data_IF_597287785167
#
_entry.id   IF_597287785167
#
_cell.length_a   1.000
_cell.length_b   1.000
_cell.length_c   1.000
_cell.angle_alpha   90.00
_cell.angle_beta   90.00
_cell.angle_gamma   90.00
#
_symmetry.space_group_name_H-M   'P 1'
#
loop_
_entity.id
_entity.type
_entity.pdbx_description
1 polymer ?
#
# COMPACT_ATOMS: atom_id res chain seq x y z
N UNK A 1 18.21 14.89 -3.59
CA UNK A 1 17.35 15.78 -3.05
C UNK A 1 16.39 16.72 -3.51
N UNK A 2 16.48 17.16 -5.02
CA UNK A 2 15.49 17.44 -5.54
C UNK A 2 13.74 17.06 -5.70
N UNK A 3 13.89 15.46 -5.48
CA UNK A 3 12.87 14.56 -5.86
C UNK A 3 11.90 14.83 -4.55
N UNK A 4 12.52 14.65 -3.30
CA UNK A 4 11.79 14.78 -1.88
C UNK A 4 11.18 16.20 -1.74
N UNK A 5 11.37 17.63 -2.51
CA UNK A 5 10.99 18.64 -1.77
C UNK A 5 9.97 19.03 -3.35
N UNK A 6 10.06 18.18 -4.49
CA UNK A 6 8.67 18.04 -5.70
C UNK A 6 7.66 17.26 -5.34
N UNK A 7 8.01 16.24 -4.49
CA UNK A 7 7.15 15.32 -4.07
C UNK A 7 6.09 16.03 -2.75
N UNK A 8 6.92 16.62 -1.74
CA UNK A 8 5.88 17.36 -0.92
C UNK A 8 5.15 18.35 -1.30
N UNK A 9 5.95 19.10 -2.41
CA UNK A 9 4.87 20.56 -2.88
C UNK A 9 3.87 20.06 -4.27
N UNK A 10 4.29 18.38 -4.41
CA UNK A 10 2.77 17.90 -5.15
C UNK A 10 1.94 17.06 -4.19
N UNK A 11 2.15 16.78 -3.32
CA UNK A 11 1.12 15.99 -1.97
C UNK A 11 0.88 17.32 -1.64
N UNK A 12 0.94 18.18 -1.12
CA UNK A 12 0.49 19.76 -0.57
C UNK A 12 -0.45 20.60 -1.94
N UNK A 13 -0.18 20.24 -2.41
CA UNK A 13 -1.17 20.54 -4.45
C UNK A 13 -2.55 19.79 -4.42
N UNK A 14 -2.41 18.65 -3.72
CA UNK A 14 -3.53 17.72 -4.10
C UNK A 14 -3.91 17.48 -2.66
N UNK A 15 -5.08 18.56 -2.12
CA UNK A 15 -5.88 17.79 -1.00
C UNK A 15 -6.03 16.88 -0.54
N UNK A 16 -7.15 16.45 -1.91
CA UNK A 16 -7.49 15.03 -1.89
C UNK A 16 -6.66 13.69 -1.26
N UNK A 17 -6.19 13.91 -1.95
CA UNK A 17 -4.72 12.79 -1.86
C UNK A 17 -3.50 12.71 -0.45
N UNK A 18 -3.72 14.22 -0.23
CA UNK A 18 -3.09 14.23 1.02
C UNK A 18 -3.65 13.88 2.74
N UNK A 19 -5.32 14.44 2.29
CA UNK A 19 -5.86 13.32 3.12
C UNK A 19 -6.14 11.95 3.24
N UNK A 20 -6.32 11.34 2.04
CA UNK A 20 -6.19 10.08 2.27
C UNK A 20 -5.05 9.34 2.25
N UNK A 21 -3.38 10.05 2.24
CA UNK A 21 -2.21 9.62 2.90
C UNK A 21 -1.82 9.54 4.47
N UNK A 22 -2.72 10.89 4.85
CA UNK A 22 -2.55 11.09 5.78
C UNK A 22 -3.41 10.53 6.84
N UNK A 23 -4.84 9.80 6.35
CA UNK A 23 -5.47 8.82 6.73
C UNK A 23 -5.07 7.26 6.98
N UNK A 24 -4.60 7.74 6.12
CA UNK A 24 -4.06 5.56 5.97
C UNK A 24 -2.61 6.01 6.68
N UNK A 25 -1.55 6.91 7.21
CA UNK A 25 -0.83 6.68 8.25
C UNK A 25 -1.14 6.64 9.43
N UNK A 26 -2.49 7.63 10.18
CA UNK A 26 -2.70 7.71 11.27
C UNK A 26 -3.58 5.92 11.69
N UNK A 27 -4.39 5.81 10.61
CA UNK A 27 -5.14 4.54 10.84
C UNK A 27 -4.16 3.10 10.77
N UNK A 28 -2.80 3.48 10.09
CA UNK A 28 -2.10 2.18 10.44
C UNK A 28 -1.59 2.36 11.61
N UNK A 29 -0.57 4.03 12.54
CA UNK A 29 -0.60 3.78 13.43
C UNK A 29 -1.24 3.53 14.49
N UNK A 30 -2.56 3.78 14.65
CA UNK A 30 -3.72 3.42 15.32
C UNK A 30 -3.60 2.12 15.20
N UNK A 31 -4.03 1.24 14.50
CA UNK A 31 -3.89 -0.14 14.32
C UNK A 31 -2.71 -0.43 14.74
N UNK A 32 -1.47 -0.37 14.42
CA UNK A 32 -0.53 -1.10 14.72
C UNK A 32 -0.03 -0.68 16.47
N UNK A 33 -0.23 0.33 16.94
CA UNK A 33 -0.40 0.49 18.55
C UNK A 33 -1.57 -0.44 19.01
N UNK A 34 -2.65 -0.65 18.61
CA UNK A 34 -3.92 -1.03 19.31
C UNK A 34 -3.40 -2.82 19.01
N UNK A 35 -3.02 -3.38 17.89
CA UNK A 35 -2.63 -4.50 18.00
C UNK A 35 -1.61 -4.95 19.59
N UNK A 36 -0.01 -4.26 19.28
CA UNK A 36 1.03 -3.97 20.24
C UNK A 36 0.22 -4.17 21.68
N UNK A 37 -0.85 -3.35 22.02
CA UNK A 37 -1.27 -3.52 23.44
C UNK A 37 -2.33 -4.49 23.81
N UNK A 38 -2.95 -5.17 22.60
CA UNK A 38 -3.90 -6.30 22.74
C UNK A 38 -2.89 -7.32 23.13
N UNK A 39 -1.76 -7.25 22.19
CA UNK A 39 -1.06 -8.81 22.46
C UNK A 39 -0.53 -8.67 23.78
N UNK A 40 -0.10 -7.45 23.98
CA UNK A 40 0.38 -7.54 25.59
C UNK A 40 -0.22 -7.94 26.80
N UNK A 41 -1.86 -7.25 26.33
CA UNK A 41 -2.49 -7.35 27.63
C UNK A 41 -3.13 -8.44 27.55
N UNK A 42 -3.12 -9.77 26.39
CA UNK A 42 -3.66 -10.91 26.37
C UNK A 42 -2.27 -11.89 26.99
N UNK A 43 -1.08 -11.36 26.70
CA UNK A 43 0.19 -12.40 27.53
C UNK A 43 -0.12 -12.22 28.80
N UNK A 44 -0.22 -10.48 29.38
CA UNK A 44 -0.55 -10.60 30.62
C UNK A 44 -1.16 -11.59 31.51
N UNK A 45 -2.62 -11.60 30.85
CA UNK A 45 -4.19 -12.31 31.00
C UNK A 45 -3.10 -13.61 31.18
N UNK A 46 -2.50 -14.42 30.27
CA UNK A 46 -2.54 -15.58 30.04
C UNK A 46 -1.04 -16.11 30.96
N UNK A 47 -0.44 -14.94 31.20
CA UNK A 47 0.85 -15.58 32.49
C UNK A 47 0.16 -15.91 33.57
N UNK A 48 -0.71 -15.72 34.45
CA UNK A 48 -1.71 -16.45 35.17
C UNK A 48 -1.89 -17.81 34.74
N UNK A 49 -1.71 -18.30 34.32
CA UNK A 49 -2.40 -19.80 33.70
C UNK A 49 -1.51 -20.80 32.77
N UNK A 50 -0.53 -19.84 32.54
CA UNK A 50 0.39 -21.13 31.88
C UNK A 50 1.25 -21.73 32.97
N UNK A 51 1.77 -22.82 32.65
CA UNK A 51 2.81 -23.48 32.81
C UNK A 51 4.59 -22.91 32.75
N UNK A 52 5.32 -23.35 33.67
CA UNK A 52 6.35 -22.71 33.74
C UNK A 52 7.39 -23.39 31.91
N UNK A 53 6.87 -24.03 31.66
CA UNK A 53 7.19 -24.39 30.41
C UNK A 53 6.98 -23.18 28.94
N UNK A 54 5.96 -22.35 29.54
CA UNK A 54 5.37 -21.76 28.39
C UNK A 54 4.96 -20.51 28.58
N UNK A 55 6.37 -20.20 29.82
CA UNK A 55 6.30 -18.94 30.30
C UNK A 55 7.79 -18.24 29.18
N UNK A 56 8.56 -19.22 28.93
CA UNK A 56 9.43 -18.87 27.66
C UNK A 56 9.33 -18.56 26.24
N UNK A 57 7.59 -18.79 26.12
CA UNK A 57 6.90 -19.06 24.61
C UNK A 57 6.72 -17.46 24.46
N UNK A 58 6.16 -16.99 25.65
CA UNK A 58 5.26 -16.05 25.92
C UNK A 58 6.27 -14.94 25.07
N UNK A 59 7.01 -14.21 25.88
CA UNK A 59 7.73 -13.53 25.25
C UNK A 59 8.58 -13.45 23.81
N UNK A 60 8.20 -14.56 23.54
CA UNK A 60 9.21 -15.13 22.52
C UNK A 60 7.95 -14.77 21.09
N UNK A 61 6.97 -15.28 21.23
CA UNK A 61 5.61 -14.76 20.91
C UNK A 61 5.36 -13.34 20.25
N UNK A 62 5.88 -12.66 21.71
CA UNK A 62 5.60 -11.39 21.92
C UNK A 62 6.59 -10.03 20.85
N UNK A 63 7.75 -10.94 20.68
CA UNK A 63 8.33 -10.40 19.82
C UNK A 63 8.57 -10.61 18.53
N UNK A 64 8.26 -12.08 18.17
CA UNK A 64 7.99 -12.19 16.68
C UNK A 64 6.69 -11.18 16.37
N UNK A 65 5.77 -10.96 17.10
CA UNK A 65 4.66 -10.47 16.44
C UNK A 65 4.50 -8.87 16.55
N UNK A 66 5.65 -8.15 16.94
CA UNK A 66 6.56 -6.95 17.29
C UNK A 66 7.18 -6.44 16.17
N UNK A 67 8.18 -8.07 15.28
CA UNK A 67 9.03 -7.81 14.40
C UNK A 67 7.94 -7.56 13.04
N UNK A 68 7.06 -8.38 13.41
CA UNK A 68 6.32 -8.27 11.59
C UNK A 68 5.17 -7.38 11.73
N UNK A 69 4.85 -6.59 12.56
CA UNK A 69 4.00 -5.81 13.01
C UNK A 69 5.17 -4.18 12.16
N UNK A 70 6.12 -4.32 12.68
CA UNK A 70 6.91 -3.36 12.64
C UNK A 70 7.65 -3.41 10.63
N UNK A 71 7.82 -4.80 10.54
CA UNK A 71 8.15 -5.09 9.03
C UNK A 71 6.71 -4.24 8.25
N UNK A 72 5.42 -4.87 8.19
CA UNK A 72 4.56 -4.69 7.99
C UNK A 72 4.36 -2.92 7.73
N UNK A 73 4.67 -2.19 8.97
CA UNK A 73 4.55 -0.83 9.15
C UNK A 73 5.26 -0.49 7.80
N UNK A 74 6.99 -0.82 7.60
CA UNK A 74 7.40 -0.67 6.60
C UNK A 74 6.79 -0.34 5.52
N UNK A 75 6.41 -1.82 5.44
CA UNK A 75 6.56 -2.04 3.88
C UNK A 75 5.23 -0.96 3.55
N UNK A 76 3.66 -0.72 4.40
CA UNK A 76 2.92 -0.32 4.22
C UNK A 76 3.25 1.71 3.81
N UNK A 77 4.43 1.80 4.56
CA UNK A 77 4.81 3.44 4.39
C UNK A 77 5.54 3.49 2.88
N UNK A 78 6.59 2.58 2.73
CA UNK A 78 7.01 2.66 1.32
C UNK A 78 6.17 2.23 0.21
N UNK A 79 5.17 1.61 0.46
CA UNK A 79 3.81 1.46 -0.65
C UNK A 79 3.20 2.69 -0.60
N UNK A 80 2.82 3.68 0.23
CA UNK A 80 2.67 4.73 0.22
C UNK A 80 3.13 5.64 -0.30
N UNK A 81 4.55 5.85 -0.37
CA UNK A 81 5.19 6.71 -1.03
C UNK A 81 5.61 6.81 -2.18
N UNK A 82 5.76 5.42 -2.88
CA UNK A 82 5.64 4.59 -4.65
C UNK A 82 4.47 5.00 -4.72
N UNK A 83 3.52 5.13 -3.72
CA UNK A 83 2.39 5.69 -4.34
C UNK A 83 2.20 7.60 -4.83
N UNK A 84 2.90 8.43 -3.73
CA UNK A 84 2.97 9.09 -4.09
C UNK A 84 3.48 10.08 -5.16
N UNK A 85 4.71 9.16 -5.58
CA UNK A 85 5.53 9.11 -6.96
C UNK A 85 4.94 9.09 -7.79
N UNK A 86 4.07 7.78 -7.66
CA UNK A 86 2.80 7.61 -8.94
C UNK A 86 1.88 8.89 -9.50
N UNK A 87 1.74 9.34 -8.26
CA UNK A 87 0.80 11.01 -8.59
C UNK A 87 1.53 11.61 -8.84
N UNK A 88 2.34 11.79 -8.78
CA UNK A 88 3.48 12.80 -9.90
C UNK A 88 3.70 12.60 -10.94
N UNK A 89 4.11 11.15 -11.48
CA UNK A 89 4.32 10.66 -12.84
C UNK A 89 2.71 10.63 -13.61
N UNK A 90 1.79 10.41 -12.81
CA UNK A 90 0.19 11.01 -13.61
C UNK A 90 0.05 12.37 -13.56
N UNK A 91 0.47 13.39 -12.72
CA UNK A 91 0.15 15.10 -12.97
C UNK A 91 0.92 15.30 -14.10
N UNK A 92 2.12 14.88 -14.21
CA UNK A 92 3.38 15.35 -15.58
C UNK A 92 2.73 14.47 -16.24
N UNK A 93 2.14 13.31 -16.81
CA UNK A 93 1.60 12.76 -18.16
C UNK A 93 0.67 13.58 -18.60
N UNK A 94 -0.50 14.06 -17.57
CA UNK A 94 -1.52 14.56 -18.02
C UNK A 94 -1.39 16.24 -18.65
N UNK A 95 -0.38 17.08 -18.00
CA UNK A 95 0.41 17.92 -18.65
C UNK A 95 1.06 17.90 -20.17
N UNK A 96 1.50 16.61 -19.95
CA UNK A 96 2.38 16.39 -21.20
C UNK A 96 1.03 16.24 -22.43
N UNK A 97 0.26 15.30 -22.24
CA UNK A 97 -1.15 14.86 -23.17
C UNK A 97 -1.79 16.76 -23.18
N UNK A 98 -2.01 17.61 -22.44
CA UNK A 98 -2.70 18.47 -22.55
C UNK A 98 -2.02 19.93 -23.36
N UNK A 99 -0.52 19.93 -23.44
CA UNK A 99 0.33 20.09 -24.13
C UNK A 99 0.34 19.63 -25.47
N UNK A 100 0.41 18.66 -25.61
CA UNK A 100 -0.03 17.55 -27.17
C UNK A 100 -1.05 18.08 -27.51
N UNK A 101 -2.16 17.50 -27.07
CA UNK A 101 -3.73 17.97 -27.49
C UNK A 101 -3.78 19.43 -27.69
N UNK A 102 -2.76 21.31 -27.50
CA UNK A 102 -2.98 22.13 -28.00
C UNK A 102 -2.17 22.62 -29.04
N UNK A 103 -1.01 21.28 -29.06
CA UNK A 103 0.05 21.71 -30.20
C UNK A 103 -0.91 20.94 -31.63
N UNK A 104 -2.01 20.06 -31.53
CA UNK A 104 -2.20 19.50 -32.89
C UNK A 104 -3.56 20.19 -32.92
N UNK A 105 -3.79 21.53 -32.46
CA UNK A 105 -4.77 22.83 -32.76
C UNK A 105 -4.20 23.60 -33.42
N UNK A 106 -2.94 24.26 -33.05
CA UNK A 106 -2.15 25.40 -34.04
C UNK A 106 -2.06 24.85 -35.38
N UNK A 107 -2.28 26.31 -36.07
CA UNK A 107 -1.63 26.30 -37.58
C UNK A 107 -0.33 26.02 -37.67
N UNK A 108 -0.11 25.27 -38.52
CA UNK A 108 1.31 24.34 -39.55
C UNK A 108 2.65 25.80 -39.63
N UNK A 109 3.22 25.95 -38.03
CA UNK A 109 4.62 26.26 -38.14
C UNK A 109 5.53 24.75 -38.36
N UNK A 110 5.99 24.31 -39.51
CA UNK A 110 6.65 23.21 -39.39
C UNK A 110 7.78 22.95 -38.46
N UNK A 111 8.60 23.66 -38.27
CA UNK A 111 9.94 23.76 -37.35
C UNK A 111 9.84 23.73 -35.51
N UNK A 112 8.60 25.12 -35.64
CA UNK A 112 8.36 24.96 -33.99
C UNK A 112 7.70 23.79 -33.37
N UNK A 113 6.76 23.08 -34.34
CA UNK A 113 6.09 21.58 -33.89
C UNK A 113 7.02 20.51 -34.09
N UNK A 114 7.99 20.45 -35.07
CA UNK A 114 8.84 19.30 -35.00
C UNK A 114 9.58 19.64 -33.09
N UNK A 115 10.12 21.23 -33.20
CA UNK A 115 11.24 21.16 -31.68
C UNK A 115 10.38 20.39 -30.26
N UNK A 116 9.50 20.66 -30.45
CA UNK A 116 8.29 21.13 -29.60
C UNK A 116 7.99 19.25 -29.60
N UNK A 117 7.77 18.46 -30.57
CA UNK A 117 7.39 17.08 -30.43
C UNK A 117 8.71 16.56 -29.78
N UNK A 118 9.74 16.77 -30.53
CA UNK A 118 11.32 16.19 -29.77
C UNK A 118 11.05 16.32 -28.16
N UNK A 119 11.44 17.72 -27.76
CA UNK A 119 10.97 18.13 -26.23
C UNK A 119 10.24 16.86 -25.16
N UNK A 120 8.60 16.82 -26.29
CA UNK A 120 7.74 16.01 -25.81
C UNK A 120 7.65 14.47 -25.82
N UNK A 121 8.96 14.25 -26.51
CA UNK A 121 9.24 13.00 -26.50
C UNK A 121 9.76 12.19 -25.41
N UNK A 122 11.31 13.25 -25.53
CA UNK A 122 12.02 13.65 -24.19
C UNK A 122 11.45 13.12 -22.65
N UNK A 123 10.95 14.16 -22.93
CA UNK A 123 9.79 14.54 -21.60
C UNK A 123 8.85 12.62 -20.91
N UNK A 124 8.40 12.42 -22.23
CA UNK A 124 7.75 11.24 -21.85
C UNK A 124 8.82 9.63 -21.95
N UNK A 125 9.95 9.99 -22.28
CA UNK A 125 11.02 8.96 -22.26
C UNK A 125 11.71 9.01 -20.71
N UNK A 126 11.62 10.06 -19.73
CA UNK A 126 12.03 10.33 -18.93
C UNK A 126 10.92 9.77 -18.15
N UNK A 127 9.62 9.70 -18.54
CA UNK A 127 8.31 9.82 -17.41
C UNK A 127 8.13 8.18 -17.63
N UNK A 128 8.37 7.49 -19.00
CA UNK A 128 8.93 6.29 -18.85
C UNK A 128 9.92 5.70 -17.87
N UNK A 129 11.09 5.64 -18.04
CA UNK A 129 12.33 5.76 -17.29
C UNK A 129 12.12 5.62 -15.46
N UNK A 130 11.44 6.53 -15.28
CA UNK A 130 10.97 6.90 -13.86
C UNK A 130 9.78 5.89 -13.66
N UNK A 131 8.73 5.41 -14.42
CA UNK A 131 7.95 4.10 -14.02
C UNK A 131 8.80 3.50 -13.95
N UNK A 132 9.83 2.83 -14.92
CA UNK A 132 10.21 1.53 -14.86
C UNK A 132 11.55 1.37 -13.05
N UNK A 133 11.72 2.43 -13.07
CA UNK A 133 12.41 2.41 -11.51
C UNK A 133 11.38 2.17 -10.36
N UNK A 134 10.14 2.79 -10.45
CA UNK A 134 9.10 2.77 -9.62
C UNK A 134 8.95 1.27 -9.37
N UNK A 135 8.58 0.56 -11.01
CA UNK A 135 8.19 -0.26 -11.00
C UNK A 135 9.06 -1.49 -10.71
N UNK A 136 10.04 -1.38 -10.64
CA UNK A 136 11.44 -2.22 -10.00
C UNK A 136 11.03 -2.25 -8.37
N UNK A 137 11.25 -0.89 -8.31
CA UNK A 137 10.87 -1.15 -6.68
C UNK A 137 10.16 -2.08 -5.89
N UNK A 138 8.98 -1.62 -6.76
CA UNK A 138 7.74 -2.80 -6.55
C UNK A 138 7.80 -4.30 -6.44
N UNK A 139 9.00 -4.62 -7.40
CA UNK A 139 8.86 -5.85 -7.47
C UNK A 139 10.13 -6.07 -6.54
N UNK A 140 10.77 -5.82 -6.43
CA UNK A 140 11.67 -6.05 -5.06
C UNK A 140 11.15 -6.12 -3.65
N UNK A 141 10.25 -4.97 -3.40
CA UNK A 141 9.48 -4.86 -2.16
C UNK A 141 8.76 -6.38 -2.24
N UNK A 142 7.71 -6.36 -3.30
CA UNK A 142 6.64 -7.65 -3.61
C UNK A 142 7.61 -8.90 -3.01
N UNK A 143 8.84 -9.07 -3.77
CA UNK A 143 9.75 -10.13 -3.24
C UNK A 143 10.56 -10.33 -2.15
N UNK A 144 10.64 -9.26 -1.37
CA UNK A 144 10.86 -9.54 0.38
C UNK A 144 10.07 -9.54 0.84
N UNK A 145 8.66 -8.97 0.44
CA UNK A 145 7.50 -8.79 1.22
C UNK A 145 6.56 -10.67 1.10
N UNK A 146 6.96 -11.00 0.13
CA UNK A 146 6.35 -12.29 0.25
C UNK A 146 6.46 -12.78 1.43
N UNK A 147 7.49 -13.05 1.29
CA UNK A 147 7.65 -14.16 2.64
C UNK A 147 7.01 -13.86 3.90
N UNK A 148 7.35 -12.59 3.75
CA UNK A 148 6.55 -11.42 5.44
C UNK A 148 4.79 -11.71 5.11
N UNK A 149 3.93 -11.86 3.92
CA UNK A 149 2.52 -12.25 3.84
C UNK A 149 1.95 -13.25 4.37
N UNK A 150 3.09 -14.11 3.35
CA UNK A 150 3.12 -15.79 3.73
C UNK A 150 2.89 -15.86 5.42
N UNK A 151 4.09 -15.57 6.07
CA UNK A 151 4.13 -15.39 8.04
C UNK A 151 2.57 -15.03 8.41
N UNK A 152 2.58 -13.68 7.95
CA UNK A 152 1.33 -13.28 8.16
C UNK A 152 -0.16 -13.77 8.18
N UNK A 153 -0.34 -14.79 7.22
CA UNK A 153 -1.50 -15.43 6.44
C UNK A 153 -1.32 -16.37 7.34
N UNK A 154 -0.50 -17.00 7.39
CA UNK A 154 -0.29 -18.35 8.09
C UNK A 154 -0.81 -17.85 9.96
N UNK A 155 0.10 -17.04 10.50
CA UNK A 155 0.07 -16.54 11.32
C UNK A 155 -2.14 -16.01 12.04
N UNK A 156 -2.43 -14.91 10.98
CA UNK A 156 -3.84 -15.09 10.87
C UNK A 156 -4.84 -16.21 10.63
N UNK A 157 -4.57 -17.56 9.83
CA UNK A 157 -5.34 -18.94 9.93
C UNK A 157 -5.22 -19.61 11.44
N UNK A 158 -3.63 -19.75 12.06
CA UNK A 158 -4.15 -20.36 13.09
C UNK A 158 -4.94 -19.33 13.97
N UNK A 159 -4.75 -18.10 14.39
CA UNK A 159 -5.22 -16.98 15.07
C UNK A 159 -6.78 -17.25 15.26
N UNK A 160 -7.35 -18.06 13.52
CA UNK A 160 -8.50 -17.63 13.49
C UNK A 160 -9.15 -19.19 13.97
N UNK A 161 -8.14 -20.20 14.09
CA UNK A 161 -8.66 -21.39 14.37
C UNK A 161 -8.81 -21.47 15.58
N UNK A 162 -7.76 -20.79 16.78
CA UNK A 162 -7.46 -20.56 18.00
C UNK A 162 -9.07 -20.37 18.12
N UNK A 163 -9.71 -18.79 17.69
CA UNK A 163 -10.17 -17.98 18.11
C UNK A 163 -11.48 -19.06 17.96
N UNK A 164 -12.07 -19.70 17.03
CA UNK A 164 -13.39 -20.67 16.58
C UNK A 164 -13.11 -21.61 17.52
N UNK A 165 -11.91 -22.35 18.08
CA UNK A 165 -11.82 -23.09 19.22
C UNK A 165 -12.07 -23.01 20.58
N UNK A 166 -11.81 -21.80 21.06
CA UNK A 166 -12.49 -21.02 21.77
C UNK A 166 -13.83 -20.55 22.06
N UNK A 167 -14.77 -20.21 21.09
CA UNK A 167 -16.12 -19.80 20.95
C UNK A 167 -16.55 -21.65 20.76
N UNK A 168 -15.87 -22.46 20.29
CA UNK A 168 -16.82 -23.55 20.60
C UNK A 168 -16.68 -24.52 21.58
N UNK A 169 -15.72 -23.79 22.88
CA UNK A 169 -15.57 -24.55 23.91
C UNK A 169 -15.95 -23.65 25.33
N UNK A 170 -16.13 -22.70 24.75
CA UNK A 170 -17.32 -21.61 26.00
C UNK A 170 -18.76 -22.15 25.45
N UNK A 171 -19.00 -22.36 24.64
CA UNK A 171 -20.58 -22.98 24.07
C UNK A 171 -20.91 -23.94 24.48
N UNK A 172 -19.90 -24.84 24.36
CA UNK A 172 -19.71 -26.28 25.04
C UNK A 172 -20.31 -26.68 26.85
N UNK A 173 -19.17 -26.13 27.19
CA UNK A 173 -18.65 -26.59 28.28
C UNK A 173 -19.38 -25.20 29.11
N UNK A 174 -19.45 -24.23 28.73
CA UNK A 174 -19.76 -23.13 29.70
C UNK A 174 -19.24 -21.86 30.29
N UNK A 175 -19.37 -20.95 30.90
CA UNK A 175 -17.71 -20.19 31.62
C UNK A 175 -17.88 -20.84 33.09
N UNK A 176 -18.05 -21.64 33.75
CA UNK A 176 -18.13 -22.25 35.17
C UNK A 176 -16.39 -23.43 35.21
N UNK A 177 -16.75 -23.90 33.89
CA UNK A 177 -15.91 -25.12 33.73
C UNK A 177 -14.30 -24.72 33.01
N UNK A 178 -13.93 -23.24 32.44
CA UNK A 178 -13.11 -23.16 31.76
C UNK A 178 -11.94 -22.02 32.60
N UNK A 179 -12.36 -22.04 33.48
CA UNK A 179 -11.91 -21.11 34.52
C UNK A 179 -11.25 -19.52 33.78
N UNK A 180 -12.50 -19.66 32.79
CA UNK A 180 -12.35 -18.34 32.12
C UNK A 180 -13.55 -17.52 31.95
N UNK A 181 -12.93 -16.30 32.54
CA UNK A 181 -13.65 -14.92 32.47
C UNK A 181 -14.41 -14.50 30.61
N UNK A 182 -15.50 -13.91 31.34
CA UNK A 182 -16.27 -13.10 29.81
C UNK A 182 -15.26 -12.34 28.91
N UNK A 183 -14.24 -11.37 30.36
CA UNK A 183 -13.69 -10.79 30.05
C UNK A 183 -12.44 -10.90 28.93
N UNK A 184 -12.17 -12.55 29.10
CA UNK A 184 -10.48 -13.08 28.15
C UNK A 184 -12.14 -13.07 26.93
N UNK A 185 -12.49 -13.40 26.76
CA UNK A 185 -13.37 -13.68 25.26
C UNK A 185 -13.32 -12.29 24.42
N UNK A 186 -14.03 -11.03 25.12
CA UNK A 186 -13.65 -10.20 25.05
C UNK A 186 -12.62 -9.37 24.35
N UNK A 187 -11.50 -9.43 25.12
CA UNK A 187 -10.14 -9.45 24.94
C UNK A 187 -9.52 -10.02 23.34
N UNK A 188 -9.92 -11.18 23.76
CA UNK A 188 -10.04 -12.27 22.00
C UNK A 188 -10.23 -11.45 21.17
N UNK A 189 -11.63 -11.17 20.88
CA UNK A 189 -12.28 -10.80 20.18
C UNK A 189 -11.73 -8.98 19.65
N UNK A 190 -12.16 -8.36 20.44
CA UNK A 190 -10.57 -7.36 20.42
C UNK A 190 -9.84 -7.16 19.80
N UNK A 191 -8.69 -8.45 20.12
CA UNK A 191 -7.15 -8.38 19.62
C UNK A 191 -7.93 -8.81 17.82
N UNK A 192 -8.01 -10.03 17.84
CA UNK A 192 -8.49 -10.16 16.60
C UNK A 192 -9.29 -9.59 15.54
N UNK A 193 -10.24 -8.65 15.90
CA UNK A 193 -10.44 -7.38 15.34
C UNK A 193 -9.91 -6.37 14.35
N UNK A 194 -8.92 -6.18 15.26
CA UNK A 194 -7.63 -4.96 15.47
C UNK A 194 -6.46 -5.52 14.39
N UNK A 195 -6.47 -7.01 14.95
CA UNK A 195 -5.30 -7.55 14.02
C UNK A 195 -5.97 -7.63 12.12
N UNK A 196 -7.09 -8.07 12.19
CA UNK A 196 -7.99 -8.37 10.93
C UNK A 196 -7.49 -6.80 9.77
N UNK A 197 -7.73 -5.99 10.82
CA UNK A 197 -8.11 -4.36 10.28
C UNK A 197 -6.45 -3.70 10.03
N UNK A 198 -5.43 -4.27 10.75
CA UNK A 198 -4.63 -4.08 10.04
C UNK A 198 -3.81 -4.44 8.91
N UNK A 199 -4.49 -6.01 9.17
CA UNK A 199 -4.41 -6.50 7.48
C UNK A 199 -5.06 -6.11 6.14
N UNK A 200 -6.42 -5.73 6.46
CA UNK A 200 -7.00 -5.24 5.52
C UNK A 200 -6.83 -3.77 5.24
N UNK A 201 -5.93 -2.27 6.14
CA UNK A 201 -4.93 -1.69 5.45
C UNK A 201 -4.43 -1.75 4.84
N UNK A 202 -3.28 -2.87 4.69
CA UNK A 202 -1.86 -3.24 4.22
C UNK A 202 -2.40 -3.54 2.80
N UNK A 203 -3.54 -4.32 3.00
CA UNK A 203 -3.85 -5.04 1.64
C UNK A 203 -4.50 -3.81 0.54
N UNK A 204 -5.28 -2.89 1.32
CA UNK A 204 -6.11 -1.84 0.53
C UNK A 204 -4.80 -0.84 -0.08
N UNK A 205 -3.68 -0.54 0.99
CA UNK A 205 -2.90 0.23 0.24
C UNK A 205 -2.07 -0.11 -0.64
N UNK A 206 -1.91 -1.68 -1.04
CA UNK A 206 -1.26 -2.58 -1.78
C UNK A 206 -1.98 -2.73 -3.12
N UNK A 207 -3.28 -2.63 -2.84
CA UNK A 207 -3.91 -2.44 -4.24
C UNK A 207 -4.52 -1.30 -4.69
N UNK A 208 -4.92 -0.49 -4.06
CA UNK A 208 -4.55 1.42 -4.46
C UNK A 208 -2.99 1.63 -5.48
N UNK A 209 -2.20 0.99 -4.90
CA UNK A 209 -0.72 1.24 -5.64
C UNK A 209 -1.06 0.46 -7.16
N UNK A 210 -1.31 -0.62 -7.11
CA UNK A 210 -1.52 -1.21 -8.33
C UNK A 210 -2.63 -0.96 -9.38
N UNK A 211 -3.99 -0.15 -8.51
CA UNK A 211 -4.94 0.54 -9.50
C UNK A 211 -4.33 1.68 -10.10
N UNK A 212 -3.09 2.59 -9.55
CA UNK A 212 -2.74 3.43 -9.70
C UNK A 212 -1.63 3.44 -11.07
N UNK A 213 -0.42 1.76 -11.06
CA UNK A 213 -0.33 2.02 -12.20
C UNK A 213 -0.84 1.39 -13.30
N UNK A 214 -1.94 0.83 -13.17
CA UNK A 214 -2.75 0.60 -14.33
C UNK A 214 -3.26 1.88 -14.87
N UNK A 215 -4.02 2.97 -14.33
CA UNK A 215 -4.30 4.24 -14.52
C UNK A 215 -3.37 4.84 -15.82
N UNK A 216 -2.02 4.62 -14.86
CA UNK A 216 -0.86 5.57 -15.99
C UNK A 216 -0.63 4.49 -17.35
N UNK A 217 -0.44 3.49 -17.17
CA UNK A 217 -0.44 2.04 -18.56
C UNK A 217 -1.50 2.28 -19.28
N UNK A 218 -3.23 2.77 -19.11
CA UNK A 218 -4.12 3.16 -20.09
C UNK A 218 -4.05 4.78 -20.03
N UNK A 219 -3.36 5.62 -19.78
CA UNK A 219 -3.16 7.23 -20.16
C UNK A 219 -1.90 6.99 -21.40
N UNK A 220 -0.74 6.09 -21.16
CA UNK A 220 0.44 5.69 -22.51
C UNK A 220 -0.05 5.19 -23.33
N UNK A 221 -1.18 4.19 -23.08
CA UNK A 221 -1.86 3.14 -24.06
C UNK A 221 -2.90 4.56 -24.93
N UNK A 222 -3.69 5.14 -24.47
CA UNK A 222 -4.20 6.43 -25.41
C UNK A 222 -3.33 7.82 -25.97
N UNK A 223 -2.08 7.62 -25.29
CA UNK A 223 -1.12 8.56 -25.65
C UNK A 223 -0.75 8.12 -27.27
N UNK A 224 0.00 6.83 -27.29
CA UNK A 224 0.53 5.73 -28.43
C UNK A 224 -0.74 6.10 -29.42
N UNK A 225 -1.71 5.98 -28.91
CA UNK A 225 -3.11 6.11 -30.35
C UNK A 225 -2.88 7.77 -30.84
N UNK A 226 -2.67 8.44 -30.11
CA UNK A 226 -2.71 9.67 -30.54
C UNK A 226 -1.34 10.50 -31.16
N UNK A 227 -0.43 9.51 -30.69
CA UNK A 227 1.25 9.47 -31.70
C UNK A 227 0.85 9.33 -33.08
N UNK A 228 0.19 7.66 -33.37
CA UNK A 228 -0.35 6.90 -34.35
C UNK A 228 -0.58 7.80 -35.15
N UNK A 229 -1.84 8.26 -35.32
CA UNK A 229 -2.69 9.35 -35.77
C UNK A 229 -1.77 10.71 -36.30
N UNK A 230 -0.91 11.11 -35.43
CA UNK A 230 -0.61 12.67 -35.36
C UNK A 230 0.81 12.26 -36.54
N UNK A 231 1.21 10.93 -36.43
CA UNK A 231 2.83 10.55 -37.43
C UNK A 231 1.84 10.08 -38.94
N UNK A 232 0.79 9.33 -38.70
CA UNK A 232 0.13 8.96 -40.40
C UNK A 232 -0.81 10.45 -40.89
N UNK A 233 -0.79 11.58 -40.01
CA UNK A 233 -1.31 12.89 -40.80
C UNK A 233 -0.48 13.63 -41.05
N UNK A 234 0.90 13.65 -40.64
CA UNK A 234 1.80 14.08 -41.33
C UNK A 234 2.75 13.47 -42.76
N UNK A 235 2.58 12.31 -42.49
CA UNK A 235 2.95 11.57 -44.06
C UNK A 235 1.73 11.85 -44.78
N UNK A 236 0.42 11.62 -44.47
CA UNK A 236 -0.36 12.40 -45.65
C UNK A 236 -0.55 13.20 -46.07
N UNK A 237 0.39 14.40 -45.47
CA UNK A 237 0.41 15.53 -45.84
C UNK A 237 1.19 16.68 -46.65
N UNK A 238 2.60 15.45 -47.05
CA UNK A 238 3.44 15.36 -48.23
C UNK A 238 2.90 15.09 -49.35
#
# INVERSE_FOLDING_TARGET
MQITGTIIRLILASPNIMRSFRRNIYMKIFTGFATVLLEIAVVVYELNRVSFAQVFLLPFQLWAACILNLAMSQNSLLMLFVRAQYHVVHTELRKVMEKSRSLSKLPRRRAFIMSRCCDLADQVDDIAKRRSQLQSIISQLAEVSGIQWVMVFCDNYLWSVYFFYQIYTFFKYGQVNMNSTANNFILDFTACFFYYLDVYINLSIMRNVLNDDKKILRLMEERTLFGSVLNVRLEQSV
#
